data_IF_476214265569
#
_entry.id   IF_476214265569
#
_cell.length_a   1.000
_cell.length_b   1.000
_cell.length_c   1.000
_cell.angle_alpha   90.00
_cell.angle_beta   90.00
_cell.angle_gamma   90.00
#
_symmetry.space_group_name_H-M   'P 1'
#
loop_
_entity.id
_entity.type
_entity.pdbx_description
1 polymer ?
#
# COMPACT_ATOMS: atom_id res chain seq x y z
N UNK A 1 -68.62 28.52 22.53
CA UNK A 1 -68.21 28.86 20.82
C UNK A 1 -66.59 28.32 20.89
N UNK A 2 -66.03 27.31 20.86
CA UNK A 2 -64.64 27.29 20.86
C UNK A 2 -64.01 26.55 19.84
N UNK A 3 -63.46 27.16 19.07
CA UNK A 3 -62.71 26.93 17.80
C UNK A 3 -61.46 26.72 18.62
N UNK A 4 -61.18 25.04 17.86
CA UNK A 4 -60.18 23.84 17.82
C UNK A 4 -59.35 23.97 16.67
N UNK A 5 -58.05 24.88 16.72
CA UNK A 5 -57.23 25.60 15.84
C UNK A 5 -56.35 24.12 15.85
N UNK A 6 -56.30 23.02 14.86
CA UNK A 6 -55.64 21.70 14.19
C UNK A 6 -54.16 22.21 13.74
N UNK A 7 -53.00 22.10 14.43
CA UNK A 7 -51.54 22.09 13.64
C UNK A 7 -51.89 21.02 13.21
N UNK A 8 -51.63 21.01 11.69
CA UNK A 8 -50.72 19.91 11.28
C UNK A 8 -48.94 19.86 10.96
N UNK A 9 -49.17 19.16 11.77
CA UNK A 9 -47.01 19.08 11.61
C UNK A 9 -47.03 18.18 10.29
N UNK A 10 -46.57 19.18 9.30
CA UNK A 10 -46.15 18.45 7.93
C UNK A 10 -44.40 17.80 8.31
N UNK A 11 -44.57 16.80 8.66
CA UNK A 11 -43.03 15.80 8.60
C UNK A 11 -42.54 15.96 7.24
N UNK A 12 -41.53 16.65 7.34
CA UNK A 12 -40.64 17.03 5.86
C UNK A 12 -39.66 15.45 6.03
N UNK A 13 -40.09 14.31 5.82
CA UNK A 13 -39.11 13.48 5.56
C UNK A 13 -38.26 13.47 4.64
N UNK A 14 -37.22 14.15 4.84
CA UNK A 14 -36.19 14.21 4.09
C UNK A 14 -35.19 13.08 3.83
N UNK A 15 -35.95 12.43 2.95
CA UNK A 15 -35.35 11.29 1.88
C UNK A 15 -33.95 11.73 1.58
N UNK A 16 -32.72 11.88 1.95
CA UNK A 16 -31.33 11.54 1.53
C UNK A 16 -31.45 10.68 0.73
N UNK A 17 -32.02 11.11 -0.82
CA UNK A 17 -31.85 9.90 -1.88
C UNK A 17 -30.42 9.82 -1.74
N UNK A 18 -29.05 8.97 -1.07
CA UNK A 18 -28.39 8.89 -1.67
C UNK A 18 -27.73 8.62 -2.90
N UNK A 19 -27.58 9.56 -3.75
CA UNK A 19 -27.45 8.47 -5.04
C UNK A 19 -26.63 7.55 -5.26
N UNK A 20 -27.10 6.71 -6.01
CA UNK A 20 -25.85 5.34 -6.39
C UNK A 20 -24.72 6.04 -6.77
N UNK A 21 -23.45 5.60 -5.80
CA UNK A 21 -21.94 6.10 -6.31
C UNK A 21 -22.28 5.46 -7.83
N UNK A 22 -21.90 6.30 -9.07
CA UNK A 22 -21.91 5.49 -10.44
C UNK A 22 -20.79 4.57 -9.81
N UNK A 23 -21.34 3.23 -10.56
CA UNK A 23 -20.10 1.80 -10.95
C UNK A 23 -18.35 2.18 -10.77
N UNK A 24 -17.64 2.87 -9.93
CA UNK A 24 -16.36 3.14 -10.53
C UNK A 24 -16.02 2.04 -11.47
N UNK A 25 -15.35 2.82 -12.78
CA UNK A 25 -15.03 1.49 -13.94
C UNK A 25 -13.88 1.28 -13.34
N UNK A 26 -13.36 -0.37 -13.47
CA UNK A 26 -11.91 -0.46 -13.50
C UNK A 26 -11.59 -1.60 -14.45
N UNK A 27 -10.54 -0.96 -15.26
CA UNK A 27 -10.60 -1.82 -16.12
C UNK A 27 -9.54 -2.97 -15.46
N UNK A 28 -10.02 -4.51 -15.94
CA UNK A 28 -9.04 -5.54 -15.34
C UNK A 28 -8.86 -6.49 -16.25
N UNK A 29 -7.31 -6.37 -16.39
CA UNK A 29 -5.94 -6.79 -17.26
C UNK A 29 -5.48 -8.37 -16.70
N UNK A 30 -5.70 -9.59 -17.17
CA UNK A 30 -5.11 -10.39 -16.97
C UNK A 30 -4.25 -10.87 -18.38
N UNK A 31 -4.29 -10.43 -18.83
CA UNK A 31 -3.43 -10.72 -20.56
C UNK A 31 -2.31 -11.55 -20.00
N UNK A 32 -0.82 -10.64 -19.23
CA UNK A 32 0.21 -11.07 -18.97
C UNK A 32 0.28 -12.18 -18.19
N UNK A 33 -1.07 -12.87 -17.20
CA UNK A 33 -0.52 -14.38 -17.34
C UNK A 33 -1.15 -15.43 -18.01
N UNK A 34 -2.39 -15.15 -19.01
CA UNK A 34 -1.93 -15.81 -20.29
C UNK A 34 -1.01 -15.68 -21.51
N UNK A 35 -0.02 -14.49 -21.60
CA UNK A 35 0.85 -14.83 -22.38
C UNK A 35 1.91 -15.58 -21.51
N UNK A 36 2.36 -15.26 -20.45
CA UNK A 36 3.38 -16.31 -19.67
C UNK A 36 3.08 -17.53 -19.59
N UNK A 37 1.97 -18.03 -19.80
CA UNK A 37 1.33 -19.27 -19.62
C UNK A 37 1.70 -19.90 -20.78
N UNK A 38 1.42 -19.48 -22.16
CA UNK A 38 1.71 -19.74 -23.61
C UNK A 38 3.44 -19.46 -23.72
N UNK A 39 3.97 -18.47 -23.15
CA UNK A 39 5.59 -18.87 -23.06
C UNK A 39 6.17 -20.09 -22.59
N UNK A 40 5.62 -20.11 -20.80
CA UNK A 40 6.34 -21.03 -19.98
C UNK A 40 5.76 -22.54 -20.58
N UNK A 41 4.97 -23.01 -21.64
CA UNK A 41 4.21 -23.53 -22.16
C UNK A 41 5.02 -24.41 -23.56
N UNK A 42 5.17 -23.07 -24.14
CA UNK A 42 6.08 -23.92 -25.23
C UNK A 42 7.77 -23.86 -24.78
N UNK A 43 8.07 -23.44 -23.77
CA UNK A 43 9.23 -24.06 -23.20
C UNK A 43 9.23 -25.36 -22.35
N UNK A 44 8.18 -25.62 -21.98
CA UNK A 44 8.08 -27.12 -21.67
C UNK A 44 7.74 -27.87 -22.84
N UNK A 45 7.25 -27.75 -23.72
CA UNK A 45 7.11 -28.23 -25.34
C UNK A 45 8.44 -28.65 -26.00
N UNK A 46 9.65 -27.90 -25.69
CA UNK A 46 11.09 -27.89 -26.03
C UNK A 46 11.22 -26.94 -27.23
N UNK A 47 10.10 -25.63 -27.45
CA UNK A 47 10.52 -24.96 -28.25
C UNK A 47 11.99 -24.60 -28.19
N UNK A 48 12.76 -23.65 -29.85
CA UNK A 48 13.49 -23.43 -29.33
C UNK A 48 13.51 -22.40 -28.89
N UNK A 49 15.14 -21.75 -28.34
CA UNK A 49 15.31 -20.62 -27.50
C UNK A 49 15.21 -19.42 -28.58
N UNK A 50 15.05 -18.60 -29.47
CA UNK A 50 14.77 -18.27 -31.03
C UNK A 50 13.21 -17.51 -30.43
N UNK A 51 12.44 -18.88 -30.68
CA UNK A 51 10.96 -18.67 -30.29
C UNK A 51 10.81 -18.17 -29.44
N UNK A 52 11.08 -18.99 -28.26
CA UNK A 52 10.67 -18.38 -26.96
C UNK A 52 11.03 -16.78 -26.88
N UNK A 53 12.11 -16.33 -26.99
CA UNK A 53 12.80 -15.16 -26.49
C UNK A 53 11.99 -14.17 -27.43
N UNK A 54 11.50 -14.60 -28.93
CA UNK A 54 10.52 -13.51 -29.53
C UNK A 54 9.22 -13.42 -28.85
N UNK A 55 8.96 -14.49 -28.47
CA UNK A 55 7.29 -14.56 -27.46
C UNK A 55 7.48 -13.43 -26.23
N UNK A 56 8.35 -13.19 -25.56
CA UNK A 56 9.11 -12.98 -24.38
C UNK A 56 9.12 -11.09 -24.78
N UNK A 57 9.97 -10.93 -26.15
CA UNK A 57 10.06 -9.40 -26.62
C UNK A 57 8.93 -9.06 -26.41
N UNK A 58 7.58 -9.87 -26.83
CA UNK A 58 6.03 -9.22 -27.59
C UNK A 58 5.53 -8.90 -26.19
N UNK A 59 5.69 -10.11 -24.86
CA UNK A 59 5.12 -9.77 -23.78
C UNK A 59 5.57 -9.07 -22.94
N UNK A 60 6.80 -8.65 -22.88
CA UNK A 60 7.02 -7.74 -21.95
C UNK A 60 6.74 -6.48 -22.96
N UNK A 61 6.65 -5.89 -24.03
CA UNK A 61 5.73 -4.39 -24.45
C UNK A 61 4.43 -4.39 -23.84
N UNK A 62 3.48 -5.43 -23.29
CA UNK A 62 2.56 -5.26 -22.76
C UNK A 62 2.04 -4.44 -22.08
N UNK A 63 0.99 -3.66 -21.77
CA UNK A 63 0.55 -2.74 -20.50
C UNK A 63 1.28 -3.04 -19.20
N UNK A 64 0.81 -4.17 -18.98
CA UNK A 64 0.95 -4.59 -17.45
C UNK A 64 2.31 -4.83 -17.09
N UNK A 65 3.49 -5.49 -17.85
CA UNK A 65 4.58 -5.43 -17.63
C UNK A 65 5.71 -4.24 -18.47
N UNK A 66 4.87 -3.49 -18.95
CA UNK A 66 5.38 -1.97 -18.79
C UNK A 66 5.47 -1.53 -17.34
N UNK A 67 3.93 -1.68 -16.53
CA UNK A 67 3.83 -0.64 -15.51
C UNK A 67 4.94 -1.93 -14.54
N UNK A 68 4.68 -3.04 -14.31
CA UNK A 68 5.72 -4.06 -13.36
C UNK A 68 7.08 -2.74 -13.53
N UNK A 69 8.07 -2.80 -14.70
CA UNK A 69 9.25 -2.60 -14.86
C UNK A 69 9.40 -0.99 -14.54
N UNK A 70 8.38 -0.03 -14.79
CA UNK A 70 8.43 1.24 -14.39
C UNK A 70 8.10 1.01 -12.69
N UNK A 71 7.69 0.42 -12.30
CA UNK A 71 7.18 -0.05 -10.70
C UNK A 71 8.82 0.04 -10.13
N UNK A 72 9.33 -1.49 -10.65
CA UNK A 72 10.90 -1.90 -9.81
C UNK A 72 11.73 -0.87 -10.27
N UNK A 73 11.90 -0.02 -11.91
CA UNK A 73 13.11 0.98 -12.13
C UNK A 73 12.79 2.59 -11.33
N UNK A 74 11.79 2.76 -10.12
CA UNK A 74 11.83 3.95 -9.63
C UNK A 74 13.23 4.44 -8.81
N UNK A 75 13.70 5.82 -8.84
CA UNK A 75 14.78 6.07 -8.64
C UNK A 75 15.35 5.78 -7.44
N UNK A 76 14.40 5.65 -6.16
CA UNK A 76 14.26 5.36 -4.75
C UNK A 76 14.25 3.79 -5.01
N UNK A 77 14.71 2.61 -5.81
CA UNK A 77 14.82 1.41 -5.60
C UNK A 77 15.97 1.39 -5.54
N UNK A 78 16.20 0.56 -4.39
CA UNK A 78 18.03 -0.08 -4.35
C UNK A 78 18.47 -1.11 -5.32
N UNK A 79 17.45 -1.47 -6.38
CA UNK A 79 18.33 -2.76 -7.08
C UNK A 79 17.10 -2.45 -8.61
N UNK A 80 17.15 -2.19 -9.67
CA UNK A 80 16.30 -1.99 -10.83
C UNK A 80 16.29 -3.14 -11.09
N UNK A 81 15.21 -3.31 -11.99
CA UNK A 81 14.62 -4.59 -13.12
C UNK A 81 14.56 -4.28 -14.22
N UNK A 82 16.04 -3.79 -15.04
CA UNK A 82 15.96 -3.99 -16.54
C UNK A 82 15.28 -5.14 -16.88
N UNK A 83 14.32 -4.66 -18.26
CA UNK A 83 13.35 -5.70 -19.04
C UNK A 83 14.69 -7.05 -19.29
N UNK A 84 15.77 -6.67 -20.15
CA UNK A 84 16.66 -7.37 -20.73
C UNK A 84 16.94 -8.44 -19.37
N UNK A 85 17.34 -8.40 -18.55
CA UNK A 85 17.65 -8.73 -17.27
C UNK A 85 16.43 -9.64 -16.77
N UNK A 86 14.89 -9.55 -16.72
CA UNK A 86 14.13 -9.96 -16.65
C UNK A 86 13.85 -11.19 -17.57
N UNK A 87 13.88 -10.48 -18.59
CA UNK A 87 13.81 -11.79 -19.93
C UNK A 87 15.23 -12.95 -19.78
N UNK A 88 15.86 -12.54 -19.32
CA UNK A 88 17.25 -13.65 -19.34
C UNK A 88 16.92 -14.66 -17.93
N UNK A 89 16.66 -13.73 -17.28
CA UNK A 89 15.94 -14.77 -15.92
C UNK A 89 14.93 -15.68 -16.42
N UNK A 90 13.98 -15.78 -16.82
CA UNK A 90 12.91 -16.32 -17.52
C UNK A 90 13.36 -17.57 -18.33
N UNK A 91 14.30 -16.92 -19.17
CA UNK A 91 14.62 -17.91 -20.27
C UNK A 91 15.91 -18.88 -19.44
N UNK A 92 16.53 -18.42 -18.37
CA UNK A 92 17.29 -19.47 -17.87
C UNK A 92 16.73 -20.34 -17.24
N UNK A 93 15.03 -20.13 -16.79
CA UNK A 93 14.48 -21.64 -16.60
C UNK A 93 15.16 -23.20 -17.26
N UNK A 94 14.63 -22.61 -18.82
CA UNK A 94 14.96 -23.86 -19.18
C UNK A 94 16.63 -23.43 -20.01
N UNK A 95 16.93 -22.70 -20.56
CA UNK A 95 17.98 -22.24 -21.20
C UNK A 95 19.43 -21.49 -20.18
N UNK A 96 19.79 -22.83 -19.19
CA UNK A 96 20.39 -22.22 -17.47
C UNK A 96 21.53 -21.22 -18.37
N UNK A 97 22.09 -20.78 -18.83
CA UNK A 97 23.12 -20.20 -19.20
C UNK A 97 22.74 -18.53 -19.91
N UNK A 98 21.74 -18.39 -20.06
CA UNK A 98 20.96 -16.94 -20.08
C UNK A 98 20.88 -15.98 -18.78
N UNK A 99 21.08 -16.26 -17.73
CA UNK A 99 21.49 -15.79 -16.54
C UNK A 99 21.99 -16.25 -15.49
N UNK A 100 22.40 -15.31 -14.33
CA UNK A 100 23.65 -16.12 -13.90
C UNK A 100 23.19 -15.63 -12.27
N UNK A 101 22.72 -16.17 -11.24
CA UNK A 101 22.86 -15.79 -9.63
C UNK A 101 23.88 -14.58 -9.79
N UNK A 102 23.81 -14.10 -8.88
CA UNK A 102 24.36 -12.81 -8.48
C UNK A 102 24.58 -12.05 -9.03
N UNK A 103 23.97 -11.82 -10.68
CA UNK A 103 24.22 -11.06 -11.75
C UNK A 103 23.21 -9.39 -11.19
N UNK A 104 21.79 -10.00 -10.78
CA UNK A 104 20.84 -8.94 -10.24
C UNK A 104 20.24 -9.15 -9.49
N UNK A 105 20.08 -8.33 -8.11
CA UNK A 105 19.97 -8.80 -6.79
C UNK A 105 18.00 -9.03 -6.84
N UNK A 106 17.17 -8.23 -7.52
CA UNK A 106 15.98 -8.23 -7.56
C UNK A 106 15.56 -9.61 -8.18
N UNK A 107 15.84 -9.70 -9.70
CA UNK A 107 15.53 -10.96 -10.48
C UNK A 107 16.00 -12.11 -9.73
N UNK A 108 16.89 -12.14 -8.81
CA UNK A 108 17.29 -13.60 -7.85
C UNK A 108 16.24 -13.94 -6.77
N UNK A 109 15.68 -12.39 -6.19
CA UNK A 109 14.19 -13.00 -5.33
C UNK A 109 13.65 -13.49 -5.86
N UNK A 110 13.26 -12.92 -7.34
CA UNK A 110 12.28 -13.02 -8.14
C UNK A 110 12.19 -14.48 -8.66
N UNK A 111 13.01 -15.24 -9.27
CA UNK A 111 13.34 -16.36 -9.61
C UNK A 111 13.33 -17.74 -8.78
N UNK A 112 13.69 -17.09 -7.28
CA UNK A 112 13.08 -18.03 -6.22
C UNK A 112 11.67 -18.46 -6.36
N UNK A 113 10.78 -17.88 -6.52
CA UNK A 113 9.23 -18.28 -7.40
C UNK A 113 9.43 -18.60 -8.70
N UNK A 114 9.63 -18.26 -9.40
CA UNK A 114 9.66 -18.59 -10.85
C UNK A 114 10.47 -19.84 -11.29
N UNK A 115 11.30 -20.56 -10.29
CA UNK A 115 11.85 -22.09 -10.31
C UNK A 115 10.96 -22.85 -9.54
N UNK A 116 9.76 -22.40 -8.58
CA UNK A 116 8.90 -22.95 -7.98
C UNK A 116 7.98 -23.57 -9.10
N UNK A 117 7.44 -22.35 -10.06
CA UNK A 117 6.22 -22.26 -10.86
C UNK A 117 6.79 -23.50 -11.83
N UNK A 118 7.56 -22.80 -12.88
CA UNK A 118 8.21 -23.54 -13.86
C UNK A 118 7.88 -25.18 -13.79
N UNK A 119 8.70 -25.81 -13.10
CA UNK A 119 8.38 -27.63 -13.27
C UNK A 119 6.95 -27.86 -13.12
N UNK A 120 6.19 -27.19 -12.27
CA UNK A 120 4.69 -26.97 -12.72
C UNK A 120 4.07 -26.46 -13.02
N UNK A 121 3.61 -26.73 -14.43
CA UNK A 121 2.85 -25.58 -15.24
C UNK A 121 1.32 -26.07 -14.67
N UNK A 122 0.93 -26.98 -14.89
CA UNK A 122 -0.15 -27.49 -14.08
C UNK A 122 -0.72 -26.79 -12.85
N UNK A 123 0.36 -26.43 -11.87
CA UNK A 123 -0.27 -25.42 -10.74
C UNK A 123 -0.40 -23.96 -11.59
N UNK A 124 0.60 -23.63 -12.22
CA UNK A 124 0.29 -22.32 -13.15
C UNK A 124 -1.12 -22.05 -13.54
N UNK A 125 -1.45 -23.32 -14.28
CA UNK A 125 -2.93 -23.79 -15.45
C UNK A 125 -4.10 -23.41 -14.73
N UNK A 126 -3.78 -24.34 -13.81
CA UNK A 126 -5.30 -24.12 -12.41
C UNK A 126 -5.42 -22.96 -12.02
N UNK A 127 -4.24 -22.24 -11.33
CA UNK A 127 -4.80 -20.77 -10.39
C UNK A 127 -5.05 -19.96 -11.65
N UNK A 128 -4.68 -19.78 -13.45
CA UNK A 128 -4.90 -19.08 -14.37
C UNK A 128 -6.69 -19.23 -14.86
N UNK A 129 -6.88 -20.80 -15.04
CA UNK A 129 -8.36 -21.41 -14.69
C UNK A 129 -9.82 -20.48 -13.46
N UNK A 130 -8.92 -20.78 -12.95
CA UNK A 130 -9.85 -19.98 -11.48
C UNK A 130 -9.63 -18.58 -11.63
N UNK A 131 -8.67 -17.79 -11.48
CA UNK A 131 -8.29 -16.43 -11.94
C UNK A 131 -9.29 -16.08 -13.12
N UNK A 132 -9.43 -16.71 -14.47
CA UNK A 132 -10.54 -16.66 -15.41
C UNK A 132 -11.52 -16.67 -14.70
N UNK A 133 -12.54 -17.84 -14.31
CA UNK A 133 -13.50 -18.10 -14.00
C UNK A 133 -13.94 -17.20 -12.80
N UNK A 134 -13.14 -16.70 -11.84
CA UNK A 134 -13.34 -15.61 -10.72
C UNK A 134 -14.15 -14.41 -11.34
N UNK A 135 -15.51 -13.89 -10.40
CA UNK A 135 -15.85 -12.73 -10.23
C UNK A 135 -14.67 -11.61 -9.63
N UNK A 136 -13.69 -11.40 -10.79
CA UNK A 136 -12.82 -10.15 -9.95
C UNK A 136 -13.43 -8.81 -10.20
N UNK A 137 -14.60 -8.39 -10.76
CA UNK A 137 -14.96 -6.79 -10.98
C UNK A 137 -16.15 -7.01 -9.54
N UNK A 138 -16.19 -8.31 -9.10
CA UNK A 138 -17.44 -8.05 -7.57
C UNK A 138 -16.27 -7.88 -6.82
N UNK A 139 -15.60 -8.41 -6.90
CA UNK A 139 -14.02 -8.56 -5.39
C UNK A 139 -13.44 -7.50 -5.58
N UNK A 140 -12.95 -7.20 -6.79
CA UNK A 140 -12.32 -5.78 -6.79
C UNK A 140 -13.38 -4.15 -6.38
N UNK A 141 -14.19 -4.65 -6.91
CA UNK A 141 -15.51 -3.57 -6.03
C UNK A 141 -15.79 -3.55 -4.92
N UNK A 142 -16.10 -4.60 -4.22
CA UNK A 142 -15.76 -4.87 -2.60
C UNK A 142 -14.76 -3.78 -2.06
N UNK A 143 -13.52 -4.62 -2.40
CA UNK A 143 -12.09 -3.82 -2.22
C UNK A 143 -12.40 -2.28 -2.14
N UNK A 144 -12.44 -1.91 -3.28
CA UNK A 144 -12.69 -0.43 -3.70
C UNK A 144 -14.01 0.11 -2.54
N UNK A 145 -14.80 -0.37 -2.30
CA UNK A 145 -15.97 0.27 -1.45
C UNK A 145 -15.54 0.37 0.08
N UNK A 146 -15.14 -0.71 0.21
CA UNK A 146 -14.39 -0.75 1.66
C UNK A 146 -13.20 0.21 1.67
N UNK A 147 -12.45 0.50 1.09
CA UNK A 147 -11.42 1.70 0.93
C UNK A 147 -11.65 2.92 0.95
N UNK A 148 -12.78 3.44 -0.10
CA UNK A 148 -13.39 4.46 0.24
C UNK A 148 -14.22 4.72 1.27
N UNK A 149 -14.95 3.97 2.77
CA UNK A 149 -15.40 3.86 3.63
C UNK A 149 -14.23 4.39 4.68
N UNK A 150 -13.13 4.37 4.08
CA UNK A 150 -11.84 4.78 5.16
C UNK A 150 -11.18 6.08 4.72
N UNK A 151 -12.23 6.98 3.54
CA UNK A 151 -11.56 7.71 3.10
C UNK A 151 -12.24 9.32 3.71
N UNK A 152 -12.06 10.58 3.67
CA UNK A 152 -12.98 11.59 4.38
C UNK A 152 -14.32 11.85 2.95
N UNK A 153 -15.60 12.17 2.94
CA UNK A 153 -16.61 11.80 2.20
C UNK A 153 -16.62 12.62 1.01
N UNK A 154 -15.54 13.61 0.76
CA UNK A 154 -15.17 14.42 -0.38
C UNK A 154 -13.87 13.88 -0.97
N UNK A 155 -13.48 12.59 -0.65
CA UNK A 155 -12.40 11.95 -1.48
C UNK A 155 -13.30 10.62 -2.20
N UNK A 156 -12.31 10.71 -3.61
CA UNK A 156 -12.95 9.67 -4.64
C UNK A 156 -11.53 8.98 -4.74
N UNK A 157 -11.61 7.68 -4.29
CA UNK A 157 -10.88 6.56 -5.43
C UNK A 157 -10.98 7.00 -7.04
N UNK A 158 -10.10 7.40 -8.10
CA UNK A 158 -10.46 7.27 -9.25
C UNK A 158 -10.52 6.25 -9.97
N UNK A 159 -11.09 5.99 -11.13
CA UNK A 159 -11.45 5.06 -12.18
C UNK A 159 -9.59 4.78 -12.00
N UNK A 160 -9.33 3.48 -12.20
CA UNK A 160 -8.06 2.89 -12.71
C UNK A 160 -8.14 1.55 -13.63
N UNK A 161 -7.00 1.21 -13.82
CA UNK A 161 -6.44 0.10 -14.38
C UNK A 161 -5.69 -0.60 -13.57
N UNK A 162 -6.06 -2.16 -13.33
CA UNK A 162 -5.36 -2.87 -12.68
C UNK A 162 -5.34 -4.23 -13.66
N UNK A 163 -4.10 -4.64 -13.14
CA UNK A 163 -3.26 -5.53 -13.99
C UNK A 163 -2.83 -7.28 -12.89
N UNK A 164 -3.23 -7.82 -13.51
CA UNK A 164 -2.59 -9.05 -12.66
C UNK A 164 -1.12 -9.51 -13.44
N UNK A 165 0.07 -9.61 -12.45
CA UNK A 165 1.14 -9.96 -13.60
C UNK A 165 1.99 -10.74 -12.71
N UNK A 166 2.65 -12.07 -13.28
CA UNK A 166 3.31 -12.53 -12.80
C UNK A 166 4.68 -12.22 -12.92
N UNK A 167 4.95 -11.37 -11.68
CA UNK A 167 6.42 -11.03 -11.60
C UNK A 167 7.20 -11.96 -10.58
N UNK A 168 6.59 -12.36 -9.18
CA UNK A 168 7.36 -13.16 -8.51
C UNK A 168 7.97 -12.20 -7.48
N UNK A 169 7.95 -10.62 -7.54
CA UNK A 169 8.91 -9.79 -6.85
C UNK A 169 7.48 -9.47 -5.64
N UNK A 170 6.99 -8.27 -5.70
CA UNK A 170 6.13 -6.77 -4.97
C UNK A 170 4.62 -8.05 -5.13
N UNK A 171 3.61 -7.94 -3.55
CA UNK A 171 2.33 -8.76 -3.80
C UNK A 171 1.57 -7.67 -5.12
N UNK A 172 2.01 -6.41 -4.56
CA UNK A 172 1.18 -4.77 -5.16
C UNK A 172 2.01 -4.06 -5.11
N UNK A 173 1.41 -2.98 -6.32
CA UNK A 173 2.33 -1.74 -6.31
C UNK A 173 0.55 -0.78 -6.77
N UNK A 174 1.27 0.55 -6.73
CA UNK A 174 0.40 1.45 -7.66
C UNK A 174 1.44 2.15 -8.01
N UNK A 175 1.47 2.73 -9.26
CA UNK A 175 2.37 3.08 -10.32
C UNK A 175 0.69 3.96 -11.83
N UNK A 176 1.74 5.68 -11.70
CA UNK A 176 1.15 6.52 -12.48
C UNK A 176 -1.06 6.12 -12.41
N UNK A 177 -1.04 6.02 -11.30
CA UNK A 177 -3.09 5.69 -11.41
C UNK A 177 -3.57 4.83 -11.37
N UNK A 178 -2.46 3.38 -11.72
CA UNK A 178 -2.81 2.05 -12.02
C UNK A 178 -2.73 1.47 -11.06
N UNK A 179 -2.95 -0.18 -10.43
CA UNK A 179 -2.31 -1.08 -10.00
C UNK A 179 -1.94 -2.19 -10.59
N UNK A 180 -0.83 -2.64 -9.86
CA UNK A 180 -0.28 -4.15 -10.42
C UNK A 180 -0.60 -5.04 -9.10
N UNK A 181 -0.75 -6.49 -9.68
CA UNK A 181 -0.97 -7.97 -8.41
C UNK A 181 0.11 -8.69 -8.99
N UNK A 182 0.50 -9.66 -8.20
CA UNK A 182 1.58 -10.28 -8.57
C UNK A 182 0.10 -11.64 -8.61
N UNK A 183 0.35 -12.04 -9.88
CA UNK A 183 -0.33 -13.88 -9.80
C UNK A 183 0.10 -14.76 -8.98
N UNK A 184 1.70 -15.16 -8.52
CA UNK A 184 1.68 -15.83 -7.51
C UNK A 184 1.48 -15.71 -6.34
N UNK A 185 0.97 -14.34 -5.55
CA UNK A 185 0.45 -14.18 -4.58
C UNK A 185 -0.99 -14.21 -4.27
N UNK A 186 -1.81 -14.25 -5.41
CA UNK A 186 -3.28 -14.62 -5.52
C UNK A 186 -3.52 -16.34 -5.61
N UNK A 187 -2.08 -16.85 -5.02
CA UNK A 187 -3.43 -18.10 -4.67
C UNK A 187 -2.24 -18.45 -3.31
N UNK A 188 -2.89 -19.28 -2.22
CA UNK A 188 -2.88 -20.07 -0.98
C UNK A 188 -1.84 -20.53 -1.45
N UNK A 189 0.29 -20.40 -0.51
CA UNK A 189 0.65 -21.37 -0.71
C UNK A 189 1.04 -22.93 -1.19
N UNK A 190 0.58 -23.49 -2.45
CA UNK A 190 0.94 -24.55 -2.60
C UNK A 190 0.00 -25.86 -2.96
N UNK A 191 -1.52 -24.47 -3.22
CA UNK A 191 -2.68 -25.30 -3.59
C UNK A 191 -3.18 -24.71 -4.85
N UNK A 192 -2.73 -23.83 -5.48
CA UNK A 192 -3.04 -23.70 -6.40
C UNK A 192 -4.52 -22.42 -6.74
N UNK A 193 -5.50 -22.92 -5.24
CA UNK A 193 -6.43 -22.05 -5.09
C UNK A 193 -6.20 -20.50 -5.07
N UNK A 194 -6.79 -19.72 -5.66
CA UNK A 194 -7.30 -18.10 -5.79
C UNK A 194 -7.51 -17.77 -4.30
N UNK A 195 -6.97 -17.00 -3.17
CA UNK A 195 -7.50 -16.57 -2.60
C UNK A 195 -8.06 -15.15 -2.76
N UNK A 196 -9.57 -15.08 -2.78
CA UNK A 196 -10.15 -13.59 -3.30
C UNK A 196 -10.41 -12.74 -2.24
N UNK A 197 -10.15 -13.19 -1.01
CA UNK A 197 -9.89 -12.42 0.43
C UNK A 197 -8.92 -11.79 0.35
N UNK A 198 -8.06 -11.91 -0.14
CA UNK A 198 -6.23 -11.54 0.04
C UNK A 198 -6.72 -10.66 -1.07
N UNK A 199 -7.33 -10.68 -2.39
CA UNK A 199 -6.72 -10.20 -3.27
C UNK A 199 -8.20 -8.68 -2.57
N UNK A 200 -9.23 -8.77 -2.15
CA UNK A 200 -10.09 -7.82 -2.09
C UNK A 200 -9.37 -7.04 -1.00
N UNK A 201 -8.99 -7.89 -0.02
CA UNK A 201 -7.89 -6.97 1.25
C UNK A 201 -6.67 -6.13 0.70
N UNK A 202 -6.05 -6.58 -0.66
CA UNK A 202 -4.98 -5.98 -1.23
C UNK A 202 -5.24 -4.55 -2.20
N UNK A 203 -6.66 -4.72 -2.88
CA UNK A 203 -7.27 -4.33 -3.63
C UNK A 203 -7.88 -2.85 -2.96
N UNK A 204 -8.21 -3.48 -1.65
CA UNK A 204 -8.28 -1.98 -0.74
C UNK A 204 -7.55 -1.10 -0.12
N UNK A 205 -6.54 -2.07 0.05
CA UNK A 205 -5.23 -1.08 0.45
C UNK A 205 -4.52 -0.13 -0.69
N UNK A 206 -4.58 -0.69 -1.39
CA UNK A 206 -3.92 -0.05 -3.02
C UNK A 206 -4.81 0.91 -3.33
N UNK A 207 -6.38 0.60 -3.51
CA UNK A 207 -7.13 1.77 -3.77
C UNK A 207 -7.03 3.26 -2.52
N UNK A 208 -7.02 2.76 -1.69
CA UNK A 208 -6.96 3.86 -0.47
C UNK A 208 -5.80 4.46 -0.70
N UNK A 209 -4.43 4.28 -1.04
CA UNK A 209 -3.62 4.87 -1.76
C UNK A 209 -3.90 5.92 -3.09
N UNK A 210 -4.10 5.29 -3.58
CA UNK A 210 -5.05 6.06 -5.11
C UNK A 210 -6.55 7.11 -4.51
N UNK A 211 -7.01 7.22 -3.52
CA UNK A 211 -8.06 7.69 -3.04
C UNK A 211 -7.36 8.93 -2.30
N UNK A 212 -6.13 8.92 -1.67
CA UNK A 212 -5.73 9.76 -1.13
C UNK A 212 -5.13 10.94 -1.47
N UNK A 213 -5.29 12.03 -1.29
CA UNK A 213 -4.89 13.46 -1.63
C UNK A 213 -3.72 14.22 -1.39
N UNK A 214 -2.89 14.88 -2.08
CA UNK A 214 -2.35 15.15 -1.09
C UNK A 214 -2.41 16.35 -0.78
N UNK A 215 -2.33 16.74 0.44
CA UNK A 215 -2.72 17.39 1.45
C UNK A 215 -1.46 18.30 1.65
N UNK A 216 -0.52 18.37 1.16
CA UNK A 216 0.44 19.44 1.30
C UNK A 216 0.33 20.69 1.21
N UNK A 217 0.78 21.50 2.42
CA UNK A 217 0.34 22.88 2.03
C UNK A 217 0.69 23.64 0.63
N UNK A 218 0.72 24.51 -0.08
CA UNK A 218 1.34 24.98 -0.93
C UNK A 218 2.46 26.20 -0.51
N UNK A 219 3.60 26.36 -1.68
CA UNK A 219 4.62 26.78 -1.06
C UNK A 219 5.16 26.64 0.38
N UNK A 220 5.38 24.98 0.27
CA UNK A 220 6.61 24.86 1.43
C UNK A 220 7.98 25.08 1.31
N UNK A 221 8.87 25.29 2.54
CA UNK A 221 10.29 25.26 1.86
C UNK A 221 10.55 23.58 1.28
N UNK A 222 12.04 23.73 0.46
CA UNK A 222 12.56 22.49 0.51
C UNK A 222 12.95 21.51 1.88
N UNK A 223 13.18 21.87 2.85
CA UNK A 223 13.39 21.43 4.15
C UNK A 223 11.77 21.25 4.79
N UNK A 224 10.71 21.98 5.04
CA UNK A 224 9.27 21.99 5.25
C UNK A 224 8.92 20.86 4.48
N UNK A 225 8.94 21.27 3.17
CA UNK A 225 8.67 19.44 1.94
C UNK A 225 9.20 18.32 2.84
N UNK A 226 10.30 17.95 3.06
CA UNK A 226 10.93 16.48 3.40
C UNK A 226 10.01 16.36 4.89
N UNK A 227 10.26 17.81 5.96
CA UNK A 227 9.78 17.65 6.99
C UNK A 227 8.11 16.57 6.81
N UNK A 228 7.02 17.25 6.17
CA UNK A 228 6.14 16.69 5.57
C UNK A 228 5.87 15.35 4.86
N UNK A 229 6.62 15.16 4.53
CA UNK A 229 6.97 14.00 4.00
C UNK A 229 7.10 12.48 5.14
N UNK A 230 8.28 13.13 6.12
CA UNK A 230 8.35 12.13 6.89
C UNK A 230 7.34 11.90 8.10
N UNK A 231 6.28 13.07 8.29
CA UNK A 231 4.76 12.95 8.75
C UNK A 231 4.49 11.90 7.83
N UNK A 232 3.69 11.99 6.92
CA UNK A 232 2.79 11.29 5.57
C UNK A 232 3.04 9.67 5.43
N UNK A 233 4.62 9.54 5.47
CA UNK A 233 5.05 8.19 5.66
C UNK A 233 4.03 7.19 6.59
N UNK A 234 4.05 7.43 7.67
CA UNK A 234 3.08 6.83 8.84
C UNK A 234 1.25 6.98 8.71
N UNK A 235 1.09 7.98 8.25
CA UNK A 235 -0.09 8.47 7.75
C UNK A 235 -0.54 7.53 6.62
N UNK A 236 -0.09 7.35 5.34
CA UNK A 236 -0.61 6.90 4.50
C UNK A 236 -0.25 4.93 4.52
N UNK A 237 0.95 4.59 5.10
CA UNK A 237 0.98 3.22 5.18
C UNK A 237 0.20 2.74 6.61
N UNK A 238 -0.27 3.43 7.41
CA UNK A 238 -0.76 3.21 8.77
C UNK A 238 -2.17 3.39 9.02
N UNK A 239 -2.77 4.18 8.05
CA UNK A 239 -3.98 4.32 7.85
C UNK A 239 -4.27 2.64 7.07
N UNK A 240 -3.90 2.58 6.06
CA UNK A 240 -4.20 1.62 5.01
C UNK A 240 -3.94 0.03 5.69
N UNK A 241 -3.11 0.20 6.52
CA UNK A 241 -2.54 -1.17 7.59
C UNK A 241 -3.57 -1.44 8.72
N UNK A 242 -3.76 -0.09 9.27
CA UNK A 242 -4.87 -0.57 10.53
C UNK A 242 -6.14 -1.18 10.02
N UNK A 243 -6.86 -0.11 9.07
CA UNK A 243 -8.04 0.02 9.18
C UNK A 243 -8.34 -1.07 8.20
N UNK A 244 -7.63 -1.51 7.10
CA UNK A 244 -8.09 -2.31 5.50
C UNK A 244 -7.47 -3.80 5.86
N UNK A 245 -5.77 -3.87 6.20
CA UNK A 245 -5.35 -5.19 5.91
C UNK A 245 -5.44 -5.61 7.69
N UNK A 246 -5.74 -4.94 8.54
CA UNK A 246 -6.24 -5.74 10.09
C UNK A 246 -4.97 -6.45 10.66
N UNK A 247 -3.94 -5.86 11.37
CA UNK A 247 -3.21 -6.22 11.54
C UNK A 247 -3.27 -6.67 12.86
N UNK A 248 -2.24 -7.70 13.43
CA UNK A 248 -2.04 -8.37 15.03
C UNK A 248 -2.57 -7.27 16.30
N UNK A 249 -2.51 -7.48 17.20
CA UNK A 249 -3.12 -6.62 18.11
C UNK A 249 -2.00 -5.97 18.52
N UNK A 250 -1.03 -4.85 18.53
CA UNK A 250 -0.10 -4.03 18.87
C UNK A 250 -0.34 -3.84 20.12
N UNK A 251 0.05 -2.41 20.73
CA UNK A 251 -0.12 -1.87 21.90
C UNK A 251 -1.34 -1.05 21.57
N UNK A 252 -1.82 -0.35 20.27
CA UNK A 252 -3.08 0.17 19.96
C UNK A 252 -4.33 -0.77 20.57
N UNK A 253 -5.64 -1.44 20.49
CA UNK A 253 -6.18 -2.16 20.08
C UNK A 253 -6.78 -2.64 19.03
N UNK A 254 -6.69 -3.44 18.64
CA UNK A 254 -6.88 -4.20 16.66
C UNK A 254 -8.17 -3.61 16.49
N UNK A 255 -8.59 -3.40 15.31
CA UNK A 255 -10.17 -3.13 15.26
C UNK A 255 -10.29 -4.53 14.58
N UNK A 256 -11.68 -4.53 15.21
CA UNK A 256 -12.23 -6.04 15.06
C UNK A 256 -12.92 -6.61 13.39
N UNK A 257 -13.52 -5.50 13.30
CA UNK A 257 -13.80 -5.43 11.62
C UNK A 257 -12.82 -5.94 10.48
N UNK A 258 -11.49 -5.41 10.41
CA UNK A 258 -10.05 -5.18 9.70
C UNK A 258 -9.59 -6.71 9.50
N UNK A 259 -10.17 -7.03 8.75
CA UNK A 259 -9.26 -8.84 8.21
C UNK A 259 -9.54 -9.54 6.99
N UNK A 260 -8.78 -8.52 6.54
CA UNK A 260 -8.81 -9.10 4.81
C UNK A 260 -7.28 -9.88 4.58
N UNK A 261 -6.51 -9.46 5.53
CA UNK A 261 -5.29 -10.15 5.60
C UNK A 261 -4.81 -11.67 6.52
N UNK A 262 -4.05 -12.51 6.08
CA UNK A 262 -4.34 -13.78 6.90
C UNK A 262 -2.80 -13.34 7.16
N UNK A 263 -1.99 -13.11 8.73
CA UNK A 263 -1.23 -12.86 8.32
C UNK A 263 -0.65 -14.59 9.27
N UNK A 264 0.23 -14.96 8.38
CA UNK A 264 1.47 -15.90 8.75
C UNK A 264 2.14 -16.07 9.85
N UNK A 265 2.60 -17.27 10.96
CA UNK A 265 3.28 -16.93 11.84
C UNK A 265 4.32 -15.83 11.98
N UNK A 266 5.06 -16.09 10.86
CA UNK A 266 6.04 -15.12 10.18
C UNK A 266 5.33 -13.84 10.33
N UNK A 267 4.91 -13.60 9.45
CA UNK A 267 4.00 -11.78 9.84
C UNK A 267 3.99 -11.50 10.64
N UNK A 268 3.35 -12.39 11.51
CA UNK A 268 2.64 -11.84 13.14
C UNK A 268 4.05 -11.85 14.11
N UNK A 269 5.08 -12.89 13.92
CA UNK A 269 6.27 -12.41 14.23
C UNK A 269 6.88 -11.38 14.44
N UNK A 270 6.92 -11.05 12.50
CA UNK A 270 7.75 -9.56 12.04
C UNK A 270 7.06 -8.37 13.07
N UNK A 271 5.70 -8.37 12.52
CA UNK A 271 4.78 -7.55 13.36
C UNK A 271 4.80 -7.23 14.71
N UNK A 272 5.06 -8.25 15.86
CA UNK A 272 5.44 -8.10 17.28
C UNK A 272 6.51 -7.67 17.47
N UNK A 273 7.73 -8.33 17.11
CA UNK A 273 8.78 -7.73 16.47
C UNK A 273 9.38 -6.15 16.26
N UNK A 274 8.10 -5.56 15.49
CA UNK A 274 7.91 -4.08 14.93
C UNK A 274 7.75 -3.49 16.41
N UNK A 275 6.17 -4.14 16.50
CA UNK A 275 5.61 -3.05 17.89
C UNK A 275 6.79 -3.33 19.41
N UNK A 276 7.73 -4.06 19.23
CA UNK A 276 8.54 -3.80 20.62
C UNK A 276 9.39 -2.83 20.22
N UNK A 277 9.64 -2.32 18.60
CA UNK A 277 11.11 -1.07 18.61
C UNK A 277 10.08 0.24 18.49
N UNK A 278 8.40 0.00 18.98
CA UNK A 278 8.11 1.44 18.59
C UNK A 278 8.57 2.81 19.12
N UNK A 279 9.33 2.27 20.36
CA UNK A 279 10.17 3.54 20.91
C UNK A 279 11.33 4.00 20.62
N UNK A 280 12.15 2.82 19.62
CA UNK A 280 12.87 3.34 18.55
C UNK A 280 12.37 4.19 17.32
N UNK A 281 11.60 3.63 16.74
CA UNK A 281 10.88 4.10 15.34
C UNK A 281 10.40 5.80 15.92
N UNK A 282 9.94 5.99 17.07
CA UNK A 282 9.02 7.20 17.67
C UNK A 282 10.05 8.04 17.41
N UNK A 283 11.34 7.88 18.10
CA UNK A 283 13.08 8.25 18.74
C UNK A 283 13.14 8.49 16.90
N UNK A 284 13.24 8.05 16.23
CA UNK A 284 13.89 7.80 14.67
C UNK A 284 13.20 9.08 14.18
N UNK A 285 11.49 8.91 14.07
CA UNK A 285 10.77 9.76 13.04
C UNK A 285 10.78 11.04 13.83
N UNK A 286 11.08 11.55 15.26
CA UNK A 286 11.09 12.60 15.93
C UNK A 286 12.72 13.61 15.01
N UNK A 287 13.61 12.32 15.27
CA UNK A 287 14.95 12.96 14.59
C UNK A 287 15.34 12.99 13.34
N UNK A 288 14.36 12.36 12.56
CA UNK A 288 14.12 12.91 11.18
C UNK A 288 13.45 14.01 11.03
N UNK A 289 12.54 14.19 11.43
CA UNK A 289 11.61 15.87 11.70
C UNK A 289 12.61 17.09 11.60
N UNK A 290 13.46 16.17 12.91
CA UNK A 290 13.93 17.12 13.26
C UNK A 290 15.69 17.68 12.56
N UNK A 291 16.02 16.88 12.13
CA UNK A 291 17.23 17.21 10.44
C UNK A 291 16.40 17.62 9.25
N UNK A 292 15.39 17.63 9.02
CA UNK A 292 14.59 17.74 8.13
C UNK A 292 14.35 19.47 8.07
N UNK A 293 13.67 19.66 9.39
CA UNK A 293 12.95 21.01 9.41
C UNK A 293 14.67 22.10 9.62
N UNK A 294 15.67 21.29 9.96
CA UNK A 294 16.90 21.76 10.16
C UNK A 294 17.99 22.24 8.74
N UNK A 295 17.32 21.67 7.74
CA UNK A 295 18.00 21.61 6.41
C UNK A 295 18.75 20.43 6.13
N UNK A 296 19.02 19.66 6.97
CA UNK A 296 20.41 18.74 7.44
C UNK A 296 19.85 17.33 6.40
N UNK A 297 18.54 17.20 6.26
CA UNK A 297 17.99 16.20 5.55
C UNK A 297 17.81 16.44 4.25
N UNK A 298 18.74 15.46 3.35
CA UNK A 298 18.26 15.93 1.76
C UNK A 298 17.28 15.08 1.17
N UNK A 299 16.68 15.65 0.09
CA UNK A 299 15.53 13.98 -0.62
C UNK A 299 16.34 12.85 -0.71
N UNK A 300 17.66 12.76 -0.99
CA UNK A 300 18.20 11.58 -1.59
C UNK A 300 18.65 10.60 -0.02
N UNK A 301 18.70 11.55 1.06
CA UNK A 301 18.94 10.87 1.96
C UNK A 301 17.90 10.03 2.58
N UNK A 302 16.61 11.16 3.12
CA UNK A 302 15.02 10.99 3.05
C UNK A 302 14.77 9.51 2.29
N UNK A 303 15.05 9.66 0.78
CA UNK A 303 14.81 8.49 -0.08
C UNK A 303 15.34 7.25 0.26
N UNK A 304 16.61 7.14 1.10
CA UNK A 304 17.19 6.35 1.39
C UNK A 304 16.96 5.93 2.64
N UNK A 305 16.95 6.63 3.57
CA UNK A 305 16.09 6.33 5.07
C UNK A 305 14.58 5.23 5.13
N UNK A 306 13.77 6.39 3.41
CA UNK A 306 12.45 5.39 3.73
C UNK A 306 12.62 3.84 3.14
N UNK A 307 13.20 3.80 2.18
CA UNK A 307 13.81 2.45 1.57
C UNK A 307 14.45 1.06 2.75
N UNK A 308 15.56 2.10 3.61
CA UNK A 308 16.61 1.15 3.86
C UNK A 308 16.04 1.01 5.74
N UNK A 309 15.16 2.21 6.16
CA UNK A 309 14.29 1.64 8.01
C UNK A 309 13.10 1.67 7.64
N UNK A 310 12.04 2.30 7.07
CA UNK A 310 10.60 2.09 6.91
C UNK A 310 10.40 0.75 5.95
N UNK A 311 10.72 1.04 5.10
CA UNK A 311 10.21 0.18 4.27
C UNK A 311 10.59 -1.26 4.32
N UNK A 312 11.61 -1.33 4.83
CA UNK A 312 12.84 -2.71 4.83
C UNK A 312 12.11 -3.50 5.53
N UNK A 313 12.41 -4.65 5.66
CA UNK A 313 12.02 -5.73 6.05
C UNK A 313 10.36 -6.55 6.04
N UNK A 314 10.54 -7.96 6.37
CA UNK A 314 9.05 -8.25 6.04
C UNK A 314 7.65 -7.76 6.40
N UNK A 315 7.77 -6.65 7.51
CA UNK A 315 6.84 -5.55 7.68
C UNK A 315 7.83 -4.50 8.10
N UNK A 316 7.40 -3.57 6.87
CA UNK A 316 7.88 -2.38 7.22
C UNK A 316 7.90 -1.56 8.49
N UNK A 317 8.54 -0.44 9.04
CA UNK A 317 8.18 0.20 10.47
C UNK A 317 7.19 1.52 10.03
N UNK A 318 6.77 1.70 8.72
CA UNK A 318 6.21 2.57 8.99
C UNK A 318 4.73 2.20 9.01
N UNK A 319 4.34 0.88 8.39
CA UNK A 319 3.05 0.33 8.32
C UNK A 319 2.83 -0.32 10.15
N UNK A 320 3.69 -0.34 11.22
CA UNK A 320 3.63 -0.82 12.39
C UNK A 320 3.21 0.44 12.82
N UNK A 321 4.44 1.24 13.40
CA UNK A 321 4.15 2.63 13.96
C UNK A 321 2.82 3.55 13.85
N UNK A 322 2.24 3.82 11.97
CA UNK A 322 1.39 4.57 11.75
C UNK A 322 0.27 3.18 12.19
N UNK A 323 0.60 2.54 12.04
CA UNK A 323 -1.22 1.37 12.38
C UNK A 323 -1.36 1.90 14.69
N UNK A 324 -0.64 1.88 14.93
CA UNK A 324 -0.26 2.17 16.53
C UNK A 324 -0.73 3.36 16.66
N UNK A 325 -0.56 4.79 16.19
CA UNK A 325 -0.81 5.86 15.97
C UNK A 325 -2.03 5.95 15.87
N UNK A 326 -2.66 5.32 14.85
CA UNK A 326 -3.97 5.59 14.18
C UNK A 326 -5.06 4.50 15.02
N UNK A 327 -4.36 3.52 15.38
CA UNK A 327 -5.66 2.99 16.54
C UNK A 327 -5.66 3.31 17.73
N UNK A 328 -4.63 4.06 18.26
CA UNK A 328 -4.93 4.71 19.26
C UNK A 328 -5.70 6.27 18.83
N UNK A 329 -5.53 6.95 18.15
CA UNK A 329 -6.71 8.13 17.54
C UNK A 329 -7.76 7.64 17.61
N UNK A 330 -8.35 5.91 16.69
CA UNK A 330 -9.45 5.74 16.10
C UNK A 330 -9.91 4.92 17.85
N UNK A 331 -9.40 4.60 19.02
CA UNK A 331 -9.86 4.31 20.22
C UNK A 331 -10.23 5.11 20.73
N UNK A 332 -9.67 6.44 20.98
CA UNK A 332 -10.09 7.58 22.00
C UNK A 332 -10.90 8.09 21.03
N UNK A 333 -11.23 8.92 19.63
CA UNK A 333 -11.91 9.50 19.33
C UNK A 333 -12.69 9.57 17.75
N UNK A 334 -12.33 8.17 17.64
CA UNK A 334 -13.26 7.14 16.29
C UNK A 334 -12.88 8.17 14.72
N UNK A 335 -13.69 8.00 13.96
CA UNK A 335 -13.06 8.07 12.94
C UNK A 335 -13.09 9.11 12.30
N UNK A 336 -13.94 10.18 12.64
CA UNK A 336 -13.51 11.87 12.15
C UNK A 336 -12.19 12.05 12.71
N UNK A 337 -11.46 11.73 13.67
CA UNK A 337 -10.45 11.95 14.18
C UNK A 337 -9.31 11.62 13.43
N UNK A 338 -9.72 10.39 13.17
CA UNK A 338 -8.94 9.67 11.96
C UNK A 338 -9.08 10.27 10.51
N UNK A 339 -9.76 11.17 9.80
CA UNK A 339 -9.89 11.73 8.94
C UNK A 339 -9.23 12.84 8.80
N UNK A 340 -9.13 13.86 10.19
CA UNK A 340 -8.65 14.99 10.56
C UNK A 340 -6.88 14.61 10.66
N UNK A 341 -6.70 13.73 10.65
CA UNK A 341 -5.44 13.13 10.39
C UNK A 341 -4.65 12.86 9.44
N UNK A 342 -5.12 12.19 8.08
CA UNK A 342 -4.99 12.40 6.55
C UNK A 342 -5.55 13.42 5.98
N UNK A 343 -6.15 14.31 6.48
CA UNK A 343 -6.66 15.70 5.78
C UNK A 343 -5.85 16.74 6.35
N UNK A 344 -4.90 16.72 7.42
CA UNK A 344 -3.79 17.24 7.97
C UNK A 344 -2.79 16.32 8.15
N UNK A 345 -1.93 15.73 7.82
CA UNK A 345 -0.33 14.99 8.53
C UNK A 345 0.17 15.53 9.67
N UNK A 346 -0.03 17.20 9.53
CA UNK A 346 0.88 17.70 10.94
C UNK A 346 0.31 17.54 12.39
N UNK A 347 -1.32 17.02 11.99
CA UNK A 347 -2.16 16.79 13.27
C UNK A 347 -1.89 15.49 13.66
N UNK A 348 -1.00 15.02 13.07
CA UNK A 348 -1.11 13.30 13.59
C UNK A 348 -0.66 13.17 15.06
N UNK A 349 0.43 13.92 15.08
CA UNK A 349 1.42 13.60 16.61
C UNK A 349 0.27 14.31 17.66
N UNK A 350 -0.42 15.64 17.52
CA UNK A 350 -1.27 16.36 18.30
C UNK A 350 -2.46 15.40 18.54
N UNK A 351 -3.04 14.62 17.50
CA UNK A 351 -4.25 13.87 18.11
C UNK A 351 -3.52 12.40 18.44
N UNK A 352 -2.56 11.98 17.94
CA UNK A 352 -2.06 10.51 18.86
C UNK A 352 -1.99 10.94 20.05
N UNK A 353 -1.25 12.04 20.45
CA UNK A 353 -0.44 12.42 22.02
C UNK A 353 -2.14 13.16 22.85
N UNK A 354 -2.76 13.17 22.99
CA UNK A 354 -4.38 13.45 22.64
C UNK A 354 -4.82 12.08 23.09
N UNK A 355 -4.94 11.74 22.16
CA UNK A 355 -5.48 9.96 22.38
C UNK A 355 -4.83 9.03 23.64
N UNK A 356 -3.69 9.54 24.11
CA UNK A 356 -2.64 8.82 25.10
C UNK A 356 -3.58 9.56 26.23
N UNK A 357 -3.85 10.97 26.11
CA UNK A 357 -4.26 11.70 27.59
C UNK A 357 -5.83 10.96 27.75
N UNK A 358 -6.70 11.15 26.82
CA UNK A 358 -8.25 10.59 27.08
C UNK A 358 -8.55 9.30 27.39
N UNK A 359 -7.67 8.02 26.69
CA UNK A 359 -7.69 6.88 27.31
C UNK A 359 -6.65 6.10 27.81
N UNK A 360 -5.65 7.12 28.80
CA UNK A 360 -4.98 6.42 29.75
C UNK A 360 -4.60 4.96 29.71
N UNK A 361 -5.69 4.08 30.33
CA UNK A 361 -5.61 2.76 30.76
C UNK A 361 -5.31 1.84 29.54
N UNK A 362 -6.52 1.99 28.09
CA UNK A 362 -6.34 1.34 27.07
C UNK A 362 -5.09 1.20 26.09
N UNK A 363 -4.40 2.79 26.32
CA UNK A 363 -3.63 2.92 25.74
C UNK A 363 -1.90 3.12 26.14
N UNK A 364 -1.75 2.60 27.60
CA UNK A 364 -0.90 2.47 28.89
C UNK A 364 0.86 2.03 27.92
N UNK A 365 0.54 1.29 27.13
CA UNK A 365 1.30 0.84 26.43
C UNK A 365 2.20 1.59 25.31
N UNK A 366 1.28 2.20 24.79
CA UNK A 366 2.00 3.07 23.44
C UNK A 366 3.19 3.92 23.85
N UNK A 367 3.99 4.07 22.93
CA UNK A 367 4.57 5.35 23.34
C UNK A 367 4.81 6.93 23.15
N UNK A 368 4.73 7.62 24.47
CA UNK A 368 4.15 9.39 23.77
C UNK A 368 4.97 10.12 22.96
N UNK A 369 4.82 10.94 21.84
CA UNK A 369 6.17 11.78 21.39
C UNK A 369 6.26 12.59 21.48
N UNK A 370 7.30 12.68 21.32
CA UNK A 370 7.46 14.26 22.32
C UNK A 370 7.34 16.02 22.04
N UNK A 371 6.93 16.09 23.53
CA UNK A 371 6.08 17.79 22.70
C UNK A 371 6.83 18.91 21.84
N UNK A 372 8.10 18.96 21.82
CA UNK A 372 8.58 19.05 20.67
C UNK A 372 7.91 19.12 19.51
N UNK A 373 8.62 17.43 19.08
CA UNK A 373 7.92 16.88 17.94
C UNK A 373 6.45 17.34 17.44
N UNK A 374 5.54 17.17 18.17
CA UNK A 374 4.31 17.77 18.05
C UNK A 374 3.75 19.07 17.51
N UNK A 375 5.07 19.88 18.26
CA UNK A 375 5.08 21.49 18.10
C UNK A 375 5.63 21.81 16.35
N UNK A 376 6.57 20.98 16.06
CA UNK A 376 7.06 20.97 15.05
C UNK A 376 6.77 20.53 14.00
N UNK A 377 5.88 19.82 13.96
CA UNK A 377 4.57 19.50 12.90
C UNK A 377 3.73 20.42 12.83
N UNK A 378 3.21 20.51 13.75
CA UNK A 378 1.92 21.81 13.52
C UNK A 378 2.48 23.11 13.06
N UNK A 379 3.96 23.39 13.09
CA UNK A 379 4.51 24.55 12.61
C UNK A 379 5.22 24.42 11.03
N UNK A 380 5.05 23.19 10.61
CA UNK A 380 5.40 23.24 8.76
C UNK A 380 4.26 23.69 8.22
N UNK A 381 5.09 24.75 7.14
CA UNK A 381 4.19 25.63 6.34
C UNK A 381 3.67 26.81 6.79
N UNK A 382 3.74 27.00 8.19
CA UNK A 382 3.19 28.05 8.98
C UNK A 382 4.90 29.11 9.84
N UNK A 383 5.92 28.45 9.29
CA UNK A 383 7.16 29.70 9.35
C UNK A 383 7.20 30.26 8.04
N UNK A 384 7.08 31.66 8.81
CA UNK A 384 7.35 32.91 7.74
C UNK A 384 9.06 32.97 7.07
N UNK A 385 8.91 32.48 5.97
CA UNK A 385 10.61 32.31 5.65
C UNK A 385 11.02 33.63 6.02
N UNK A 386 12.05 33.68 6.94
CA UNK A 386 12.80 34.87 7.22
C UNK A 386 13.33 35.32 5.46
N UNK A 387 13.05 36.38 5.23
CA UNK A 387 14.03 36.94 4.22
C UNK A 387 14.91 37.02 4.80
N UNK A 388 15.76 36.67 3.68
CA UNK A 388 17.66 36.95 4.00
C UNK A 388 17.78 38.15 3.83
N UNK A 389 18.06 39.31 4.94
CA UNK A 389 18.31 40.60 5.04
C UNK A 389 19.28 40.67 3.57
N UNK A 390 19.05 41.16 3.06
CA UNK A 390 20.22 41.56 1.68
C UNK A 390 21.22 42.73 2.15
#
# INVERSE_FOLDING_TARGET
MKQRTHWLLLAVVLCTFSLPLGAQEVEVDISACRGMYTVLKAMHEGAPKEKVSGMLDTLLETRPYQLMFKHYNRSWRPSHLPKPVFKRMILSLQFEKEYSPGENERADKMRTRWTKYYPNLLLYETQLRQLEAADLHKSINDGIRYAQGWLPTEWRIPNFYLAVVPNGGSPAFVIDGAQGYDFFQLSQAGTGEIDLNWLVGTVSHESHHLGMRSTAPSGLSPADAIAYQVLTLCVAEGMATYFISGPPPGRAPALPEARFHVFTPDLAKAWNDGVAQEEDMVQHQTASLDKALAGELTQNEFDTELRDYWLNGVVGRAYVLGSEMFGAIYTAFGKEAVFSAIQDPRRLFELYDAALDAKPEALKRCVRVPDRAVKQALAIGGRETARPER
#
